data_IF_607182609246
#
_entry.id   IF_607182609246
#
_cell.length_a   1.000
_cell.length_b   1.000
_cell.length_c   1.000
_cell.angle_alpha   90.00
_cell.angle_beta   90.00
_cell.angle_gamma   90.00
#
_symmetry.space_group_name_H-M   'P 1'
#
loop_
_entity.id
_entity.type
_entity.pdbx_description
1 polymer ?
#
# COMPACT_ATOMS: atom_id res chain seq x y z
N UNK A 1 -22.62 -24.28 11.66
CA UNK A 1 -21.42 -24.71 10.80
C UNK A 1 -20.78 -24.49 12.15
N UNK A 2 -20.19 -26.07 11.98
CA UNK A 2 -18.96 -25.80 13.22
C UNK A 2 -17.53 -25.48 13.10
N UNK A 3 -17.38 -23.92 13.50
CA UNK A 3 -16.14 -23.00 13.06
C UNK A 3 -15.09 -24.30 13.91
N UNK A 4 -13.71 -24.30 12.92
CA UNK A 4 -12.59 -25.44 13.48
C UNK A 4 -12.03 -24.38 14.73
N UNK A 5 -12.12 -24.45 15.97
CA UNK A 5 -10.95 -24.05 17.16
C UNK A 5 -10.05 -24.63 17.51
N UNK A 6 -9.09 -25.41 16.55
CA UNK A 6 -7.92 -25.99 17.02
C UNK A 6 -6.73 -24.99 16.82
N UNK A 7 -5.89 -25.43 18.35
CA UNK A 7 -5.24 -24.33 18.07
C UNK A 7 -4.03 -23.60 17.17
N UNK A 8 -3.73 -25.03 16.24
CA UNK A 8 -2.89 -24.67 15.37
C UNK A 8 -3.81 -23.50 14.27
N UNK A 9 -4.40 -24.31 13.61
CA UNK A 9 -6.15 -23.15 12.78
C UNK A 9 -5.59 -21.86 13.33
N UNK A 10 -6.41 -21.53 14.75
CA UNK A 10 -5.79 -20.00 14.36
C UNK A 10 -4.77 -19.51 14.64
N UNK A 11 -3.54 -20.29 14.82
CA UNK A 11 -2.12 -19.52 14.75
C UNK A 11 -1.78 -19.34 13.66
N UNK A 12 -2.07 -20.09 12.53
CA UNK A 12 -2.27 -19.75 11.12
C UNK A 12 -3.08 -18.63 10.23
N UNK A 13 -4.38 -18.47 10.52
CA UNK A 13 -5.10 -17.76 10.37
C UNK A 13 -4.76 -16.12 11.29
N UNK A 14 -4.17 -16.18 12.38
CA UNK A 14 -3.73 -14.97 12.70
C UNK A 14 -2.33 -14.48 12.27
N UNK A 15 -1.59 -15.53 11.75
CA UNK A 15 -0.32 -14.94 11.35
C UNK A 15 -0.77 -14.55 9.65
N UNK A 16 -1.42 -15.06 9.08
CA UNK A 16 -1.98 -14.35 7.89
C UNK A 16 -2.69 -13.64 7.73
N UNK A 17 -3.07 -13.05 8.70
CA UNK A 17 -3.92 -11.90 9.46
C UNK A 17 -2.59 -10.64 9.74
N UNK A 18 -1.78 -11.03 10.20
CA UNK A 18 -0.77 -10.28 10.46
C UNK A 18 0.02 -9.59 9.01
N UNK A 19 0.34 -10.93 8.23
CA UNK A 19 1.12 -10.78 7.09
C UNK A 19 -0.11 -9.84 6.00
N UNK A 20 -1.26 -9.63 6.56
CA UNK A 20 -2.48 -9.27 5.16
C UNK A 20 -2.75 -7.61 5.41
N UNK A 21 -1.86 -7.05 6.81
CA UNK A 21 -1.97 -5.71 6.86
C UNK A 21 -0.79 -5.12 6.56
N UNK A 22 0.30 -5.42 5.94
CA UNK A 22 1.30 -4.77 4.88
C UNK A 22 0.65 -4.64 3.73
N UNK A 23 0.14 -5.28 2.82
CA UNK A 23 -0.40 -5.85 1.84
C UNK A 23 -1.44 -4.74 1.52
N UNK A 24 -2.56 -4.80 2.59
CA UNK A 24 -3.82 -3.63 2.59
C UNK A 24 -2.82 -2.41 2.76
N UNK A 25 -2.25 -2.07 3.97
CA UNK A 25 -1.37 -0.87 4.15
C UNK A 25 -0.96 0.24 2.89
N UNK A 26 -0.21 -0.81 2.50
CA UNK A 26 0.86 -0.58 0.96
C UNK A 26 -0.44 -0.53 -0.03
N UNK A 27 -1.13 -0.87 -0.66
CA UNK A 27 -1.78 -1.49 -1.41
C UNK A 27 -3.34 0.07 -1.45
N UNK A 28 -3.79 0.70 -0.62
CA UNK A 28 -4.60 1.07 -0.44
C UNK A 28 -3.96 2.73 -1.02
N UNK A 29 -2.70 2.82 -0.03
CA UNK A 29 -1.84 4.36 -0.14
C UNK A 29 -1.32 4.57 -1.53
N UNK A 30 -0.76 3.48 -2.20
CA UNK A 30 -0.37 3.30 -3.72
C UNK A 30 -1.67 3.38 -4.82
N UNK A 31 -2.85 3.02 -4.20
CA UNK A 31 -3.94 3.31 -4.82
C UNK A 31 -4.34 4.49 -4.91
N UNK A 32 -4.44 5.04 -3.49
CA UNK A 32 -4.51 6.47 -3.64
C UNK A 32 -3.69 7.31 -3.76
N UNK A 33 -2.33 7.09 -4.06
CA UNK A 33 -1.57 8.39 -4.08
C UNK A 33 -1.86 8.30 -5.65
N UNK A 34 -2.03 7.04 -6.95
CA UNK A 34 -1.85 7.19 -8.06
C UNK A 34 -2.88 7.70 -8.86
N UNK A 35 -4.02 7.50 -7.86
CA UNK A 35 -5.52 9.08 -8.33
C UNK A 35 -5.63 10.11 -7.70
N UNK A 36 -4.39 10.54 -7.01
CA UNK A 36 -4.74 11.80 -6.35
C UNK A 36 -4.56 13.08 -7.17
N UNK A 37 -5.62 14.23 -7.30
CA UNK A 37 -4.82 14.91 -8.12
C UNK A 37 -3.38 16.21 -7.80
N UNK A 38 -3.23 15.74 -6.30
CA UNK A 38 -2.40 16.48 -5.67
C UNK A 38 -0.88 15.98 -5.76
N UNK A 39 -0.67 15.15 -6.37
CA UNK A 39 0.40 14.68 -6.45
C UNK A 39 1.11 15.32 -8.06
N UNK A 40 0.27 14.84 -9.00
CA UNK A 40 0.58 15.61 -10.85
C UNK A 40 0.20 16.95 -10.11
N UNK A 41 -0.11 17.51 -9.52
CA UNK A 41 0.08 19.24 -9.46
C UNK A 41 0.66 19.27 -8.70
N UNK A 42 1.16 18.90 -7.89
CA UNK A 42 3.18 18.80 -7.14
C UNK A 42 3.91 18.49 -8.51
N UNK A 43 4.02 17.43 -9.35
CA UNK A 43 4.92 17.10 -10.18
C UNK A 43 5.03 18.26 -11.37
N UNK A 44 3.89 19.06 -11.61
CA UNK A 44 3.97 19.78 -12.87
C UNK A 44 4.51 21.33 -12.39
N UNK A 45 4.32 21.43 -10.98
CA UNK A 45 5.65 22.78 -10.60
C UNK A 45 6.87 22.38 -9.85
N UNK A 46 7.09 21.12 -9.61
CA UNK A 46 8.59 21.03 -8.71
C UNK A 46 9.49 20.25 -9.81
N UNK A 47 9.27 19.61 -11.25
CA UNK A 47 10.65 19.03 -12.07
C UNK A 47 10.55 19.18 -13.00
N UNK A 48 10.64 20.60 -13.12
CA UNK A 48 10.85 21.26 -14.84
C UNK A 48 9.65 20.67 -15.66
N UNK A 49 8.54 20.01 -15.39
CA UNK A 49 7.77 18.87 -16.31
C UNK A 49 7.26 19.82 -17.11
N UNK A 50 6.74 21.18 -17.14
CA UNK A 50 6.25 21.94 -17.89
C UNK A 50 7.13 22.53 -18.92
N UNK A 51 8.21 22.82 -18.63
CA UNK A 51 9.22 23.28 -19.83
C UNK A 51 9.58 22.04 -20.54
N UNK A 52 9.89 21.24 -19.76
CA UNK A 52 10.64 20.22 -20.43
C UNK A 52 9.20 18.95 -21.94
N UNK A 53 8.28 19.67 -21.39
CA UNK A 53 6.79 18.84 -22.18
C UNK A 53 6.54 20.24 -23.17
N UNK A 54 6.81 21.34 -22.78
CA UNK A 54 6.12 22.71 -23.21
C UNK A 54 4.40 22.82 -23.30
N UNK A 55 4.33 21.60 -21.93
CA UNK A 55 3.13 22.07 -22.18
C UNK A 55 2.40 22.95 -20.85
N UNK A 56 1.65 23.86 -21.28
CA UNK A 56 0.62 24.61 -20.12
C UNK A 56 0.32 23.85 -18.72
N UNK A 57 0.06 24.26 -17.47
CA UNK A 57 -0.48 23.59 -16.38
C UNK A 57 -1.59 22.98 -16.33
N UNK A 58 -2.82 23.51 -17.22
CA UNK A 58 -3.87 23.39 -17.51
C UNK A 58 -3.84 21.98 -18.30
N UNK A 59 -3.13 22.02 -19.27
CA UNK A 59 -3.20 20.43 -20.33
C UNK A 59 -2.00 19.78 -19.68
N UNK A 60 -0.95 19.88 -18.66
CA UNK A 60 -0.59 18.44 -17.52
C UNK A 60 -1.09 17.97 -17.20
N UNK A 61 -2.44 19.02 -16.75
CA UNK A 61 -3.67 18.29 -15.77
C UNK A 61 -4.46 17.92 -15.87
N UNK A 62 -4.88 17.91 -17.51
CA UNK A 62 -5.87 17.40 -18.28
C UNK A 62 -5.26 15.86 -18.79
N UNK A 63 -4.10 15.90 -19.54
CA UNK A 63 -3.48 14.82 -19.51
C UNK A 63 -3.28 13.90 -18.57
N UNK A 64 -2.86 14.01 -17.57
CA UNK A 64 -2.84 13.35 -16.13
C UNK A 64 -4.03 12.90 -16.08
N UNK A 65 -5.25 13.32 -15.59
CA UNK A 65 -6.51 13.07 -15.62
C UNK A 65 -7.14 12.05 -16.65
N UNK A 66 -6.79 11.77 -18.19
CA UNK A 66 -6.83 11.05 -18.71
C UNK A 66 -6.03 9.71 -18.90
N UNK A 67 -4.84 9.77 -18.76
CA UNK A 67 -3.81 8.81 -18.15
C UNK A 67 -4.62 8.14 -16.96
N UNK A 68 -4.89 9.22 -15.54
CA UNK A 68 -6.00 8.49 -14.40
C UNK A 68 -6.76 7.52 -14.66
N UNK A 69 -7.79 8.30 -16.06
CA UNK A 69 -9.28 7.66 -16.33
C UNK A 69 -8.38 6.09 -16.72
N UNK A 70 -8.31 6.07 -17.92
CA UNK A 70 -7.64 5.23 -18.73
C UNK A 70 -7.13 4.03 -16.82
N UNK A 71 -6.29 3.92 -16.09
CA UNK A 71 -6.01 2.99 -15.32
C UNK A 71 -7.09 2.58 -14.49
N UNK A 72 -8.40 3.39 -14.81
CA UNK A 72 -9.43 3.01 -14.09
C UNK A 72 -10.75 2.71 -15.49
N UNK A 73 -10.39 2.68 -16.36
CA UNK A 73 -11.35 2.33 -17.12
C UNK A 73 -11.08 1.11 -18.31
N UNK A 74 -11.72 0.38 -18.54
CA UNK A 74 -11.81 -0.74 -19.76
C UNK A 74 -11.05 -0.43 -21.31
N UNK A 75 -10.93 0.93 -21.46
CA UNK A 75 -10.44 1.65 -23.07
C UNK A 75 -9.01 1.41 -22.51
N UNK A 76 -8.66 1.38 -24.25
CA UNK A 76 -7.06 0.66 -24.60
C UNK A 76 -7.58 1.22 -26.44
N UNK A 77 -6.27 1.23 -26.56
CA UNK A 77 -5.02 1.66 -26.13
C UNK A 77 -5.01 3.14 -25.32
N UNK A 78 -4.10 3.46 -24.74
CA UNK A 78 -4.30 4.72 -24.25
C UNK A 78 -4.09 5.69 -25.63
N UNK A 79 -4.79 6.76 -25.90
CA UNK A 79 -4.76 8.05 -26.74
C UNK A 79 -5.41 8.74 -26.47
N UNK A 80 -4.29 9.95 -26.33
CA UNK A 80 -3.88 11.12 -25.83
C UNK A 80 -3.44 11.71 -26.66
N UNK A 81 -4.22 13.03 -26.91
CA UNK A 81 -3.52 14.18 -27.36
C UNK A 81 -3.24 15.44 -26.37
N UNK A 82 -2.44 15.84 -26.87
CA UNK A 82 -1.96 17.64 -26.32
C UNK A 82 -1.36 18.53 -26.92
N UNK A 83 -1.71 19.85 -26.23
CA UNK A 83 -1.27 20.71 -26.63
C UNK A 83 0.31 21.01 -26.52
N UNK A 84 1.28 20.64 -26.81
CA UNK A 84 2.64 20.87 -26.53
C UNK A 84 3.04 21.77 -27.82
N UNK A 85 3.92 23.12 -27.32
CA UNK A 85 4.37 24.52 -27.59
C UNK A 85 3.59 25.05 -28.83
N UNK A 86 2.28 24.30 -28.49
CA UNK A 86 0.99 25.67 -29.08
C UNK A 86 0.36 24.52 -30.05
N UNK A 87 0.85 23.41 -30.43
CA UNK A 87 0.43 22.98 -31.41
C UNK A 87 0.20 21.42 -30.47
N UNK A 88 -1.40 20.58 -31.03
CA UNK A 88 -1.92 19.71 -30.65
C UNK A 88 -1.75 18.44 -31.59
N UNK A 89 -0.68 17.51 -30.68
CA UNK A 89 -0.05 16.20 -31.00
C UNK A 89 -0.37 15.14 -30.35
N UNK A 90 -0.14 14.05 -30.94
CA UNK A 90 -0.21 12.46 -29.87
C UNK A 90 1.17 12.42 -29.32
N UNK A 91 1.07 12.58 -28.13
CA UNK A 91 2.51 12.38 -27.76
C UNK A 91 3.29 11.00 -27.03
N UNK A 92 2.27 10.15 -27.47
CA UNK A 92 2.94 8.67 -26.84
C UNK A 92 3.52 7.86 -28.14
N UNK A 93 4.64 7.30 -27.71
CA UNK A 93 4.98 6.42 -29.01
C UNK A 93 4.42 5.64 -28.69
N UNK A 94 4.43 4.22 -29.86
CA UNK A 94 3.83 2.94 -29.86
C UNK A 94 4.24 2.18 -28.48
N UNK A 95 5.42 2.10 -28.27
CA UNK A 95 6.61 1.71 -27.03
C UNK A 95 5.90 2.23 -25.35
N UNK A 96 5.40 3.42 -25.44
CA UNK A 96 4.96 4.08 -24.30
C UNK A 96 3.76 3.68 -24.08
N UNK A 97 3.03 3.13 -25.21
CA UNK A 97 1.42 2.71 -25.30
C UNK A 97 0.98 1.72 -24.29
N UNK A 98 2.25 0.99 -25.00
CA UNK A 98 2.35 -0.85 -24.79
C UNK A 98 2.46 -0.67 -23.41
N UNK A 99 4.13 -0.32 -22.93
CA UNK A 99 4.78 -0.20 -21.80
C UNK A 99 2.96 0.80 -20.48
N UNK A 100 2.47 1.67 -20.68
CA UNK A 100 1.27 2.07 -20.09
C UNK A 100 0.12 0.20 -20.03
N UNK A 101 -0.08 -0.07 -20.85
CA UNK A 101 -0.69 -1.12 -20.99
C UNK A 101 -0.74 -1.91 -19.71
N UNK A 102 0.86 -2.22 -19.88
CA UNK A 102 1.33 -3.36 -18.99
C UNK A 102 1.45 -2.63 -17.74
N UNK A 103 2.08 -1.25 -17.07
CA UNK A 103 1.49 -0.61 -15.88
C UNK A 103 -0.62 -0.65 -15.65
N UNK A 104 -0.86 -0.60 -16.50
CA UNK A 104 -2.66 -0.40 -15.97
C UNK A 104 -2.47 -1.98 -15.74
N UNK A 105 -2.29 -3.12 -16.14
CA UNK A 105 -2.15 -4.31 -15.28
C UNK A 105 -1.94 -4.49 -14.11
N UNK A 106 -0.67 -3.84 -13.90
CA UNK A 106 -0.09 -3.79 -13.01
C UNK A 106 -0.92 -3.15 -11.95
N UNK A 107 -1.45 -2.06 -12.04
CA UNK A 107 -2.43 -0.94 -11.24
C UNK A 107 -3.85 -2.15 -10.93
N UNK A 108 -4.10 -2.41 -12.06
CA UNK A 108 -5.18 -3.48 -11.45
C UNK A 108 -5.10 -4.02 -10.85
N UNK A 109 -3.73 -5.47 -10.91
CA UNK A 109 -3.20 -5.96 -9.80
C UNK A 109 -2.90 -5.92 -8.76
N UNK A 110 -2.57 -4.47 -8.16
CA UNK A 110 -2.80 -3.92 -7.11
C UNK A 110 -3.86 -3.59 -6.20
N UNK A 111 -5.33 -3.38 -7.32
CA UNK A 111 -6.44 -3.25 -6.73
C UNK A 111 -6.90 -4.63 -6.15
N UNK A 112 -6.53 -5.54 -6.92
CA UNK A 112 -7.30 -6.89 -6.42
C UNK A 112 -6.35 -7.20 -5.20
N UNK A 113 -5.11 -7.12 -4.73
CA UNK A 113 -4.64 -7.56 -3.57
C UNK A 113 -5.06 -6.30 -2.55
N UNK A 114 -5.16 -4.89 -2.63
CA UNK A 114 -6.36 -4.28 -1.56
C UNK A 114 -7.40 -5.19 -1.38
N UNK A 115 -8.15 -5.23 -2.28
CA UNK A 115 -10.05 -6.15 -1.84
C UNK A 115 -9.62 -6.84 -1.02
N UNK A 116 -8.22 -7.98 -2.02
CA UNK A 116 -8.57 -9.53 -1.27
C UNK A 116 -7.70 -9.41 0.02
N UNK A 117 -6.95 -8.47 0.27
CA UNK A 117 -6.33 -8.36 1.89
C UNK A 117 -7.32 -7.79 2.94
N UNK A 118 -8.43 -6.52 2.34
CA UNK A 118 -9.03 -5.69 2.89
C UNK A 118 -10.50 -7.33 3.47
N UNK A 119 -10.89 -7.39 2.24
CA UNK A 119 -11.82 -9.13 2.54
C UNK A 119 -11.54 -10.49 3.84
N UNK A 120 -9.89 -10.17 3.30
CA UNK A 120 -9.57 -11.20 4.51
C UNK A 120 -9.23 -11.08 5.76
N UNK A 121 -9.29 -9.66 6.06
CA UNK A 121 -9.07 -9.24 7.33
C UNK A 121 -10.23 -8.63 7.88
N UNK A 122 -11.15 -8.41 7.35
CA UNK A 122 -12.72 -8.04 7.75
C UNK A 122 -13.45 -9.33 7.70
N UNK A 123 -13.34 -10.36 6.94
CA UNK A 123 -13.70 -11.89 7.03
C UNK A 123 -13.16 -12.79 8.79
N UNK A 124 -12.09 -12.12 9.10
CA UNK A 124 -10.99 -13.32 10.20
C UNK A 124 -12.08 -12.15 11.43
N UNK A 125 -12.43 -11.25 11.05
CA UNK A 125 -12.87 -10.21 12.57
C UNK A 125 -14.59 -10.93 12.49
N UNK A 126 -15.29 -10.83 11.44
CA UNK A 126 -16.26 -11.22 11.72
C UNK A 126 -16.34 -12.53 12.06
N UNK A 127 -16.03 -13.37 11.14
CA UNK A 127 -15.70 -15.10 11.74
C UNK A 127 -15.64 -15.32 12.56
N UNK A 128 -14.30 -14.53 13.12
CA UNK A 128 -13.72 -15.16 14.47
C UNK A 128 -14.43 -14.49 15.66
N UNK A 129 -15.22 -13.78 15.49
CA UNK A 129 -16.17 -12.52 16.37
C UNK A 129 -17.57 -13.78 16.59
N UNK A 130 -17.97 -14.19 15.27
CA UNK A 130 -19.17 -15.45 15.38
C UNK A 130 -18.42 -16.46 16.26
N UNK A 131 -17.27 -17.27 15.98
CA UNK A 131 -16.55 -17.99 16.31
C UNK A 131 -16.52 -18.49 18.10
N UNK A 132 -15.75 -16.96 18.29
CA UNK A 132 -14.68 -17.48 19.45
C UNK A 132 -15.53 -16.09 20.27
N UNK A 133 -15.85 -15.13 20.07
CA UNK A 133 -16.73 -13.93 20.48
C UNK A 133 -16.11 -13.16 20.84
N UNK A 134 -16.48 -11.72 21.19
CA UNK A 134 -15.29 -10.45 21.47
C UNK A 134 -14.35 -10.65 22.40
N UNK A 135 -14.31 -10.99 23.23
CA UNK A 135 -13.26 -11.25 24.66
C UNK A 135 -12.33 -11.98 24.22
N UNK A 136 -12.16 -13.34 23.44
CA UNK A 136 -11.65 -14.07 22.70
C UNK A 136 -10.71 -13.74 21.96
N UNK A 137 -11.55 -12.64 20.86
CA UNK A 137 -10.89 -12.11 19.43
C UNK A 137 -9.70 -11.32 19.79
N UNK A 138 -10.34 -10.00 20.72
CA UNK A 138 -10.03 -8.96 20.69
C UNK A 138 -8.37 -9.03 20.75
N UNK A 139 -7.43 -9.89 21.92
CA UNK A 139 -6.16 -10.26 21.90
C UNK A 139 -5.69 -10.52 20.77
N UNK A 140 -6.30 -11.49 19.90
CA UNK A 140 -5.66 -11.98 19.05
C UNK A 140 -5.43 -11.30 17.79
N UNK A 141 -6.53 -10.19 17.34
CA UNK A 141 -6.37 -9.38 16.50
C UNK A 141 -5.18 -8.42 16.92
N UNK A 142 -5.63 -7.80 18.23
CA UNK A 142 -4.53 -6.83 19.09
C UNK A 142 -2.98 -7.37 18.54
N UNK A 143 -2.89 -8.50 18.69
CA UNK A 143 -1.06 -9.20 18.82
C UNK A 143 -0.65 -9.31 17.35
N UNK A 144 -2.24 -9.90 16.48
CA UNK A 144 -1.90 -9.85 14.57
C UNK A 144 -1.58 -8.69 14.01
N UNK A 145 -2.36 -7.48 14.77
CA UNK A 145 -1.94 -5.85 13.97
C UNK A 145 -0.70 -5.36 14.82
N UNK A 146 0.09 -5.73 15.70
CA UNK A 146 1.03 -5.34 16.43
C UNK A 146 2.27 -5.90 15.82
N UNK A 147 2.39 -7.08 15.38
CA UNK A 147 3.19 -7.80 14.12
C UNK A 147 3.01 -7.23 12.87
N UNK A 148 1.69 -7.32 12.44
CA UNK A 148 1.72 -6.57 11.19
C UNK A 148 2.02 -5.45 11.39
N UNK A 149 1.73 -4.57 11.67
CA UNK A 149 2.67 -3.16 11.85
C UNK A 149 4.32 -2.97 12.04
N UNK A 150 4.91 -3.82 12.93
CA UNK A 150 6.37 -4.18 12.94
C UNK A 150 6.66 -4.54 11.59
N UNK A 151 5.88 -6.15 11.00
CA UNK A 151 6.63 -6.60 9.93
C UNK A 151 6.63 -5.13 8.54
N UNK A 152 4.98 -4.27 9.02
CA UNK A 152 4.98 -3.34 7.73
C UNK A 152 6.60 -2.36 7.67
N UNK A 153 6.64 -1.89 9.37
CA UNK A 153 7.65 -1.15 9.55
C UNK A 153 9.20 -1.30 8.82
N UNK A 154 9.48 -2.39 9.11
CA UNK A 154 10.85 -3.00 8.94
C UNK A 154 10.35 -3.39 7.46
N UNK A 155 9.72 -3.92 6.37
CA UNK A 155 9.16 -3.79 5.35
C UNK A 155 9.71 -2.66 4.49
N UNK A 156 9.49 -1.36 5.07
CA UNK A 156 9.45 -0.35 4.47
C UNK A 156 11.15 0.78 5.08
N UNK A 157 11.38 0.20 5.98
CA UNK A 157 12.48 0.44 6.37
C UNK A 157 13.69 -0.32 5.60
N UNK A 158 13.62 -1.17 4.63
CA UNK A 158 14.33 -1.99 4.23
C UNK A 158 14.35 -1.10 3.05
N UNK A 159 12.91 -0.81 1.91
CA UNK A 159 12.94 -0.51 1.02
C UNK A 159 12.87 1.02 0.96
N UNK A 160 12.90 1.86 1.75
CA UNK A 160 12.89 2.87 1.55
C UNK A 160 14.37 3.27 1.62
N UNK A 161 15.54 3.03 2.89
CA UNK A 161 16.90 2.82 2.81
C UNK A 161 17.57 2.40 1.42
N UNK A 162 16.86 1.71 0.16
CA UNK A 162 17.27 1.32 -1.18
C UNK A 162 16.71 2.71 -1.46
N UNK A 163 15.80 2.76 -1.77
CA UNK A 163 15.33 4.20 -2.58
C UNK A 163 15.99 5.30 -1.84
N UNK A 164 16.74 5.88 -0.74
CA UNK A 164 17.59 6.21 -0.08
C UNK A 164 19.30 6.57 -1.10
N UNK A 165 19.68 5.14 -0.55
CA UNK A 165 21.10 5.09 -1.05
C UNK A 165 21.29 4.96 -2.82
N UNK A 166 20.13 4.53 -3.15
CA UNK A 166 20.26 4.23 -5.46
C UNK A 166 18.62 4.55 -5.45
N UNK A 167 17.96 5.34 -5.91
CA UNK A 167 16.67 5.17 -6.69
C UNK A 167 16.59 4.98 -7.89
N UNK A 168 17.77 5.31 -8.40
CA UNK A 168 17.52 5.08 -10.12
C UNK A 168 17.90 3.28 -10.08
N UNK A 169 18.50 2.53 -9.34
CA UNK A 169 19.24 0.96 -9.11
C UNK A 169 17.34 0.73 -8.69
N UNK A 170 17.04 1.11 -7.38
CA UNK A 170 15.74 0.44 -6.84
C UNK A 170 14.61 0.67 -8.01
N UNK A 171 14.36 1.50 -8.96
CA UNK A 171 13.76 1.79 -10.17
C UNK A 171 13.78 0.82 -10.93
N UNK A 172 14.97 0.78 -11.74
CA UNK A 172 15.81 -0.57 -12.60
C UNK A 172 14.97 -1.83 -11.76
N UNK A 173 15.43 -2.03 -10.53
CA UNK A 173 14.90 -3.86 -9.95
C UNK A 173 13.13 -3.86 -10.21
N UNK A 174 12.71 -2.30 -9.79
CA UNK A 174 11.14 -2.93 -9.58
C UNK A 174 10.98 -2.93 -10.87
N UNK A 175 11.69 -2.40 -12.08
CA UNK A 175 10.71 -2.64 -13.44
C UNK A 175 11.00 -3.90 -13.78
N UNK A 176 12.30 -4.81 -13.73
CA UNK A 176 12.70 -5.67 -13.81
C UNK A 176 11.84 -6.94 -13.08
N UNK A 177 11.74 -6.45 -12.10
CA UNK A 177 10.23 -7.45 -11.25
C UNK A 177 9.14 -7.34 -11.72
N UNK A 178 8.45 -6.45 -12.34
CA UNK A 178 7.45 -6.01 -12.44
C UNK A 178 7.19 -6.55 -14.09
N UNK A 179 7.98 -6.28 -15.10
CA UNK A 179 7.48 -6.61 -16.36
C UNK A 179 8.54 -7.21 -16.43
N UNK A 180 8.16 -8.66 -17.75
CA UNK A 180 8.80 -9.82 -18.15
C UNK A 180 9.78 -9.45 -19.20
N UNK A 181 9.19 -8.21 -19.76
CA UNK A 181 9.47 -7.60 -21.35
C UNK A 181 10.30 -6.26 -21.10
N UNK A 182 11.08 -5.71 -22.34
CA UNK A 182 11.67 -4.25 -22.12
C UNK A 182 11.05 -3.15 -22.94
N UNK A 183 10.22 -2.93 -22.46
CA UNK A 183 8.88 -2.13 -23.09
C UNK A 183 9.27 -0.93 -22.64
N UNK A 184 9.45 -1.09 -21.16
CA UNK A 184 9.67 -0.14 -20.02
C UNK A 184 11.16 0.78 -20.13
N UNK A 185 11.94 0.38 -21.06
CA UNK A 185 13.33 0.98 -22.01
C UNK A 185 12.70 1.91 -22.63
N UNK A 186 12.29 3.41 -22.40
CA UNK A 186 12.20 4.78 -22.63
C UNK A 186 13.33 5.27 -23.03
N UNK A 187 13.23 6.36 -24.04
CA UNK A 187 14.53 7.59 -24.68
C UNK A 187 14.12 8.61 -23.76
N UNK A 188 15.23 9.00 -23.18
CA UNK A 188 15.16 10.42 -22.48
C UNK A 188 13.86 11.55 -23.23
N UNK A 189 13.94 11.45 -24.22
CA UNK A 189 12.70 12.77 -24.76
C UNK A 189 11.11 11.57 -25.12
N UNK A 190 10.96 10.42 -24.63
CA UNK A 190 9.80 10.11 -24.71
C UNK A 190 8.65 10.94 -23.34
N UNK A 191 7.81 11.44 -23.90
CA UNK A 191 6.58 12.25 -23.31
C UNK A 191 6.96 11.84 -21.58
N UNK A 192 6.60 10.27 -21.59
CA UNK A 192 5.91 9.29 -20.43
C UNK A 192 7.59 9.74 -19.26
N UNK A 193 8.73 10.05 -19.63
CA UNK A 193 9.90 10.15 -19.09
C UNK A 193 9.39 11.83 -18.53
N UNK A 194 9.35 12.54 -19.61
CA UNK A 194 9.25 13.74 -19.62
C UNK A 194 8.57 14.66 -18.73
N UNK A 195 7.01 13.75 -18.40
CA UNK A 195 5.88 13.91 -18.02
C UNK A 195 6.28 13.51 -16.28
N UNK A 196 6.70 12.51 -16.18
CA UNK A 196 7.19 11.58 -15.02
C UNK A 196 8.26 11.61 -14.52
N UNK A 197 9.21 12.23 -14.50
CA UNK A 197 10.93 12.36 -14.19
C UNK A 197 11.04 11.32 -13.26
N UNK A 198 12.37 10.73 -13.14
CA UNK A 198 12.65 9.77 -11.64
C UNK A 198 12.26 10.35 -10.56
N UNK A 199 12.33 11.82 -9.83
CA UNK A 199 12.44 12.53 -8.99
C UNK A 199 10.84 12.78 -8.96
N UNK A 200 9.64 12.49 -9.67
CA UNK A 200 8.54 12.14 -9.83
C UNK A 200 7.95 10.93 -9.09
N UNK A 201 8.73 9.92 -8.92
CA UNK A 201 8.54 8.30 -8.63
C UNK A 201 9.30 8.44 -7.53
N UNK A 202 10.14 9.12 -6.88
CA UNK A 202 10.93 9.27 -5.78
C UNK A 202 9.59 9.55 -4.83
N UNK A 203 9.53 11.26 -5.29
CA UNK A 203 8.54 11.61 -4.52
C UNK A 203 7.03 11.06 -3.72
N UNK A 204 6.64 10.10 -4.84
CA UNK A 204 5.63 9.46 -4.83
C UNK A 204 5.89 8.48 -3.91
N UNK A 205 6.99 7.20 -3.82
CA UNK A 205 7.17 6.90 -3.08
C UNK A 205 7.30 7.18 -1.44
N UNK A 206 8.05 8.46 -1.78
CA UNK A 206 8.01 9.28 -0.23
C UNK A 206 7.12 9.01 0.26
N UNK A 207 6.17 9.61 -0.65
CA UNK A 207 4.72 9.99 -0.02
C UNK A 207 4.23 8.34 0.50
N UNK A 208 3.63 7.76 -0.11
CA UNK A 208 2.89 6.33 -0.25
C UNK A 208 4.32 5.66 1.50
N UNK A 209 5.22 5.96 0.99
CA UNK A 209 5.64 5.21 2.70
C UNK A 209 5.51 6.38 3.92
N UNK A 210 5.55 7.21 4.01
CA UNK A 210 5.13 7.68 4.66
C UNK A 210 3.61 7.57 5.53
N UNK A 211 2.68 7.91 4.30
CA UNK A 211 1.15 7.43 4.67
C UNK A 211 1.30 6.01 5.71
N UNK A 212 2.17 5.18 4.74
CA UNK A 212 2.04 3.72 5.39
C UNK A 212 3.08 3.43 6.60
N UNK A 213 3.39 4.60 7.17
CA UNK A 213 4.41 4.24 8.57
C UNK A 213 3.21 5.50 9.28
N UNK A 214 3.00 6.01 8.88
CA UNK A 214 2.04 6.83 10.16
C UNK A 214 0.85 6.01 10.52
N UNK A 215 0.26 5.26 9.27
CA UNK A 215 -0.61 4.19 10.13
C UNK A 215 -0.35 2.99 10.38
N UNK A 216 1.17 2.66 10.21
CA UNK A 216 1.35 1.34 11.00
C UNK A 216 1.73 1.89 12.38
N UNK A 217 2.14 2.60 12.52
CA UNK A 217 2.16 3.54 13.79
C UNK A 217 1.15 3.35 14.93
N UNK A 218 0.32 4.59 13.84
CA UNK A 218 -1.40 4.38 14.61
C UNK A 218 -1.77 3.09 14.94
N UNK A 219 -1.60 1.83 14.45
CA UNK A 219 -2.48 0.59 14.50
C UNK A 219 -1.52 -0.25 15.47
N UNK A 220 -0.32 0.10 15.61
CA UNK A 220 0.68 -1.01 16.66
C UNK A 220 0.65 -0.09 17.45
N UNK A 221 0.38 1.10 17.57
CA UNK A 221 0.49 1.85 19.07
C UNK A 221 -1.26 1.83 20.24
N UNK A 222 -2.34 1.63 18.77
CA UNK A 222 -3.29 1.13 19.55
C UNK A 222 -3.51 -0.11 20.08
N UNK A 223 -2.93 -1.23 18.90
CA UNK A 223 -2.58 -2.60 19.38
C UNK A 223 -1.75 -2.65 20.67
N UNK A 224 -0.55 -2.13 20.86
CA UNK A 224 -0.10 -2.42 22.26
C UNK A 224 -0.51 -1.67 23.44
N UNK A 225 -1.27 -0.76 23.11
CA UNK A 225 -1.80 0.04 24.02
C UNK A 225 -2.98 -0.80 24.75
N UNK A 226 -3.58 -1.21 23.95
CA UNK A 226 -4.81 -2.35 24.46
C UNK A 226 -4.26 -3.57 25.07
N UNK A 227 -3.55 -4.20 24.28
CA UNK A 227 -2.52 -5.11 25.21
C UNK A 227 -1.82 -4.90 26.82
N UNK A 228 -1.64 -4.14 26.62
CA UNK A 228 -0.99 -3.10 27.83
C UNK A 228 -2.07 -3.20 28.67
N UNK A 229 -3.37 -2.17 28.76
CA UNK A 229 -4.43 -2.63 29.85
C UNK A 229 -4.77 -3.82 30.19
N UNK A 230 -4.84 -4.63 29.16
CA UNK A 230 -5.60 -6.16 29.31
C UNK A 230 -4.74 -6.63 30.47
N UNK A 231 -3.41 -7.13 30.21
CA UNK A 231 -2.26 -7.06 31.25
C UNK A 231 -2.66 -6.78 32.19
N UNK A 232 -2.74 -5.40 32.72
CA UNK A 232 -2.77 -4.86 33.74
C UNK A 232 -4.29 -4.80 34.56
N UNK A 233 -5.37 -5.03 33.71
CA UNK A 233 -6.85 -5.37 34.31
C UNK A 233 -6.53 -6.89 35.15
N UNK A 234 -5.68 -7.72 34.17
CA UNK A 234 -5.69 -8.93 34.33
C UNK A 234 -4.57 -9.44 35.81
N UNK A 235 -3.87 -8.98 36.13
CA UNK A 235 -3.08 -9.01 37.71
C UNK A 235 -3.01 -7.99 38.86
N UNK A 236 -3.82 -7.76 39.99
CA UNK A 236 -3.06 -8.14 41.12
C UNK A 236 -4.20 -9.18 42.01
N UNK A 237 -5.30 -9.72 41.82
CA UNK A 237 -6.16 -10.78 42.85
C UNK A 237 -6.52 -11.95 42.56
N UNK A 238 -5.45 -12.78 41.71
CA UNK A 238 -5.43 -13.98 42.24
C UNK A 238 -4.62 -14.68 43.08
N UNK A 239 -4.38 -13.96 44.07
CA UNK A 239 -3.12 -14.14 45.41
C UNK A 239 -3.59 -14.30 46.89
N UNK A 240 -5.07 -13.72 46.68
CA UNK A 240 -5.69 -13.50 47.88
C UNK A 240 -7.20 -14.31 47.86
N UNK A 241 -6.95 -15.70 47.82
CA UNK A 241 -8.07 -16.66 48.09
C UNK A 241 -7.35 -18.11 48.24
N UNK A 242 -6.87 -18.53 48.74
CA UNK A 242 -6.99 -19.85 49.83
C UNK A 242 -6.05 -19.43 51.23
N UNK A 243 -7.35 -18.76 52.13
CA UNK A 243 -6.61 -19.18 53.95
C UNK A 243 -6.53 -20.48 54.22
N UNK A 244 -5.35 -20.84 55.28
CA UNK A 244 -5.50 -21.62 55.94
C UNK A 244 -6.46 -22.53 56.01
N UNK A 245 -7.02 -24.25 56.26
CA UNK A 245 -7.39 -24.64 56.93
C UNK A 245 -6.89 -26.11 57.03
N UNK A 246 -6.34 -26.43 58.34
CA UNK A 246 -6.13 -27.76 58.77
C UNK A 246 -6.31 -27.19 60.37
N UNK A 247 -6.53 -28.24 60.95
CA UNK A 247 -6.96 -29.84 60.69
C UNK A 247 -8.14 -30.12 61.67
N UNK A 248 -8.82 -30.63 60.87
CA UNK A 248 -9.81 -31.59 62.62
C UNK A 248 -9.29 -33.62 62.42
N UNK A 249 -9.03 -33.42 63.88
CA UNK A 249 -8.99 -35.28 64.15
C UNK A 249 -8.51 -36.34 63.47
#
# INVERSE_FOLDING_TARGET
MSFPRSKPFVAVVMTLFAIGVPFFLVSINLRTVINSGWLYSYGAGHFDTLERTGMTREEYLRVTREIKHYFNSDEEPLQVKAVVFGSEEEIFTTREVRHMSDVKLMVRGLAKVQWYSLFYLLGVVLFGWLAWGRRALRPRIAKSLLWGSIVTLAFLAIIGLASIIGFDTAFTWFHELAFENNRWLLNKNDYLLLMFPENFFLAATLIVAGMTVAEALVAGAVAWFYLRMNRRNGSPAERVQTPNGAPTK
#
